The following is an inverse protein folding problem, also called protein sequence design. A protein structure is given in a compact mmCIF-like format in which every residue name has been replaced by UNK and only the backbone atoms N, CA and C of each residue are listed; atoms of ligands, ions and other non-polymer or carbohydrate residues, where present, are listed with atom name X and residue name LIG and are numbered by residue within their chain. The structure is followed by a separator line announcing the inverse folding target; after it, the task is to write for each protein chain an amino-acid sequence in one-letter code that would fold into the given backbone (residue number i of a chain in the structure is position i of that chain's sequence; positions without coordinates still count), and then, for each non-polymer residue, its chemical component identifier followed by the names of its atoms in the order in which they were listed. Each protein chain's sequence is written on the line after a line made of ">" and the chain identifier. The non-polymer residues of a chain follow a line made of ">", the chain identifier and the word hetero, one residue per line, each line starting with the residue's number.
data_IF_757581543395
#
_entry.id   IF_757581543395
#
_cell.length_a   1.000
_cell.length_b   1.000
_cell.length_c   1.000
_cell.angle_alpha   90.00
_cell.angle_beta   90.00
_cell.angle_gamma   90.00
#
_symmetry.space_group_name_H-M   'P 1'
#
loop_
_entity.id
_entity.type
_entity.pdbx_description
1 polymer ?
#
# COMPACT_ATOMS: atom_id res chain seq x y z
N UNK A 1 0.35 -5.11 4.26
CA UNK A 1 0.41 -4.84 2.79
C UNK A 1 -0.68 -3.87 2.85
N UNK A 2 -1.33 -3.59 1.36
CA UNK A 2 -2.04 -2.50 1.08
C UNK A 2 -3.57 -3.03 1.02
N UNK A 3 -4.38 -2.60 1.20
CA UNK A 3 -5.98 -2.94 0.98
C UNK A 3 -6.27 -3.51 -0.14
N UNK A 4 -7.58 -4.37 -0.45
CA UNK A 4 -8.29 -5.13 -1.60
C UNK A 4 -7.97 -4.07 -2.84
N UNK A 5 -7.37 -4.24 -3.95
CA UNK A 5 -7.54 -3.30 -5.08
C UNK A 5 -8.16 -4.08 -6.10
N UNK A 6 -8.82 -3.31 -7.55
CA UNK A 6 -8.81 -3.73 -8.94
C UNK A 6 -8.64 -4.80 -9.37
N UNK A 7 -7.67 -5.05 -9.13
CA UNK A 7 -6.80 -5.86 -9.57
C UNK A 7 -6.56 -7.26 -9.15
N UNK A 8 -6.62 -7.23 -7.08
CA UNK A 8 -6.83 -8.00 -6.60
C UNK A 8 -8.44 -8.98 -7.30
N UNK A 9 -9.58 -7.98 -7.57
CA UNK A 9 -10.46 -8.76 -7.84
C UNK A 9 -10.65 -9.11 -9.02
N UNK A 10 -9.73 -8.73 -10.08
CA UNK A 10 -9.56 -9.18 -11.36
C UNK A 10 -8.88 -10.62 -11.19
N UNK A 11 -7.65 -10.58 -10.74
CA UNK A 11 -7.08 -11.61 -10.25
C UNK A 11 -7.59 -13.17 -9.55
N UNK A 12 -8.64 -12.69 -8.78
CA UNK A 12 -9.39 -13.78 -7.81
C UNK A 12 -10.59 -14.17 -8.82
N UNK A 13 -11.33 -13.48 -9.60
CA UNK A 13 -12.68 -13.76 -10.33
C UNK A 13 -11.77 -14.65 -11.73
N UNK A 14 -10.26 -14.34 -12.32
CA UNK A 14 -10.23 -14.75 -13.74
C UNK A 14 -9.07 -15.94 -13.48
N UNK A 15 -8.21 -15.57 -12.23
CA UNK A 15 -6.93 -16.53 -11.93
C UNK A 15 -5.81 -15.66 -13.23
N UNK A 16 -6.28 -14.44 -13.75
CA UNK A 16 -5.33 -14.06 -14.47
C UNK A 16 -5.19 -12.57 -14.56
N UNK A 17 -3.71 -12.12 -14.70
CA UNK A 17 -3.35 -10.77 -15.38
C UNK A 17 -3.95 -9.58 -16.07
N UNK A 18 -4.44 -10.17 -17.15
CA UNK A 18 -5.18 -10.19 -18.46
C UNK A 18 -6.40 -8.69 -18.15
N UNK A 19 -5.54 -7.70 -18.57
CA UNK A 19 -6.70 -6.73 -18.73
C UNK A 19 -6.72 -5.82 -17.19
N UNK A 20 -5.01 -6.16 -16.25
CA UNK A 20 -4.90 -5.06 -15.14
C UNK A 20 -4.76 -3.50 -15.46
N UNK A 21 -5.04 -2.99 -14.48
CA UNK A 21 -4.81 -1.56 -14.54
C UNK A 21 -3.50 -1.86 -14.08
N UNK A 22 -2.42 -0.74 -14.77
CA UNK A 22 -0.51 -0.81 -14.07
C UNK A 22 -0.84 -0.04 -12.74
N UNK A 23 -2.04 1.04 -12.08
CA UNK A 23 -1.43 1.33 -10.89
C UNK A 23 -3.21 1.49 -10.74
N UNK A 24 -3.57 -0.12 -10.10
CA UNK A 24 -4.92 0.03 -9.48
C UNK A 24 -5.58 0.75 -7.96
N UNK A 25 -7.10 1.37 -8.19
CA UNK A 25 -7.02 2.02 -6.80
C UNK A 25 -7.53 0.39 -6.37
N UNK A 26 -7.83 1.13 -4.82
CA UNK A 26 -8.49 0.26 -4.06
C UNK A 26 -9.90 0.23 -4.10
N UNK A 27 -10.30 -1.26 -3.68
CA UNK A 27 -12.46 -1.66 -4.03
C UNK A 27 -12.60 -0.56 -2.77
N UNK A 28 -14.74 -0.80 -2.90
CA UNK A 28 -15.00 -0.32 -1.76
C UNK A 28 -14.51 -1.41 -0.49
N UNK A 29 -14.99 -2.76 -0.75
CA UNK A 29 -13.87 -3.96 0.15
C UNK A 29 -12.58 -3.00 0.96
N UNK A 30 -11.47 -2.62 -0.42
CA UNK A 30 -10.44 -2.50 0.56
C UNK A 30 -10.13 -1.01 0.89
N UNK A 31 -11.40 -0.23 0.67
CA UNK A 31 -11.65 0.78 1.71
C UNK A 31 -11.97 -0.04 2.99
N UNK A 32 -13.30 -0.71 3.32
CA UNK A 32 -13.74 -1.07 4.75
C UNK A 32 -12.74 -2.05 5.49
N UNK A 33 -11.42 -2.48 4.83
CA UNK A 33 -10.32 -3.44 5.06
C UNK A 33 -9.20 -2.10 5.82
N UNK A 34 -9.58 -1.19 5.16
CA UNK A 34 -8.24 -0.22 5.73
C UNK A 34 -8.73 0.40 7.12
N UNK A 35 -10.34 0.72 7.11
CA UNK A 35 -10.48 1.54 8.04
C UNK A 35 -10.55 0.60 9.82
N UNK A 36 -11.13 -0.83 9.29
CA UNK A 36 -11.06 -2.00 10.29
C UNK A 36 -9.88 -2.08 10.70
N UNK A 37 -8.61 -2.23 9.72
CA UNK A 37 -7.08 -2.28 10.39
C UNK A 37 -6.71 -0.52 11.09
N UNK A 38 -7.05 0.36 10.37
CA UNK A 38 -7.26 1.81 11.25
C UNK A 38 -7.38 1.98 12.74
N UNK A 39 -9.36 1.66 12.68
CA UNK A 39 -9.18 1.28 14.29
C UNK A 39 -8.60 0.47 15.26
N UNK A 40 -8.15 -0.58 14.53
CA UNK A 40 -7.10 -1.87 15.23
C UNK A 40 -5.80 -1.50 16.03
N UNK A 41 -5.49 -0.54 14.74
CA UNK A 41 -4.21 0.43 15.19
C UNK A 41 -3.96 1.33 16.22
N UNK A 42 -5.41 2.17 16.47
CA UNK A 42 -5.72 3.10 17.10
C UNK A 42 -6.09 2.61 18.58
N UNK A 43 -6.73 1.83 18.35
CA UNK A 43 -7.85 1.27 19.66
C UNK A 43 -7.33 0.04 20.52
N UNK A 44 -6.67 -1.06 19.36
CA UNK A 44 -6.25 -2.28 19.85
C UNK A 44 -7.79 -3.17 19.42
N UNK A 45 -9.01 -2.65 18.88
CA UNK A 45 -9.69 -3.65 18.96
C UNK A 45 -10.58 -3.09 17.28
N UNK A 46 -11.03 -3.90 16.24
CA UNK A 46 -11.56 -3.79 15.37
C UNK A 46 -13.04 -3.27 15.41
N UNK A 47 -13.84 -3.31 16.87
CA UNK A 47 -15.55 -2.60 17.21
C UNK A 47 -15.26 -1.76 16.99
N UNK A 48 -16.66 -1.02 16.03
CA UNK A 48 -16.44 0.17 16.34
C UNK A 48 -16.30 0.98 17.32
N UNK A 49 -15.57 2.23 17.07
CA UNK A 49 -15.12 3.54 17.70
C UNK A 49 -15.34 4.77 17.75
N UNK A 50 -14.42 5.72 18.08
CA UNK A 50 -14.32 7.04 17.66
C UNK A 50 -13.55 7.09 16.21
N UNK A 51 -12.93 6.54 15.92
CA UNK A 51 -12.31 6.61 14.35
C UNK A 51 -13.83 6.66 13.57
N UNK A 52 -14.75 6.19 13.56
CA UNK A 52 -15.96 5.87 12.62
C UNK A 52 -16.67 7.39 12.52
N UNK A 53 -16.33 8.12 13.36
CA UNK A 53 -17.16 9.98 12.75
C UNK A 53 -16.00 10.19 12.02
N UNK A 54 -14.86 9.66 11.43
CA UNK A 54 -13.74 10.20 10.61
C UNK A 54 -13.97 9.73 9.23
N UNK A 55 -15.21 8.77 9.32
CA UNK A 55 -15.77 8.18 7.58
C UNK A 55 -17.02 7.65 7.54
N UNK A 56 -18.02 8.76 8.39
CA UNK A 56 -19.33 8.84 8.36
C UNK A 56 -20.47 7.88 7.12
N UNK A 57 -19.69 8.33 5.82
CA UNK A 57 -20.50 7.78 4.51
C UNK A 57 -20.03 6.14 4.13
N UNK A 58 -20.07 5.50 5.12
CA UNK A 58 -19.91 3.81 5.18
C UNK A 58 -21.27 3.38 4.84
N UNK A 59 -21.27 2.68 3.78
CA UNK A 59 -22.18 1.45 3.49
C UNK A 59 -22.17 0.41 4.73
N UNK A 60 -23.55 0.53 5.54
CA UNK A 60 -23.12 -0.89 6.47
C UNK A 60 -22.53 -2.05 5.92
N UNK A 61 -22.12 -3.14 6.60
CA UNK A 61 -21.31 -4.02 6.19
C UNK A 61 -22.51 -5.26 5.90
N UNK A 62 -22.40 -5.77 4.56
CA UNK A 62 -23.50 -6.41 4.17
C UNK A 62 -23.41 -7.64 5.37
N UNK A 63 -25.13 -8.03 5.76
CA UNK A 63 -25.02 -8.99 7.14
C UNK A 63 -24.83 -10.34 7.52
N UNK A 64 -23.62 -10.50 6.18
CA UNK A 64 -23.28 -12.35 6.14
C UNK A 64 -21.25 -12.43 6.44
N UNK A 65 -21.25 -10.54 6.84
CA UNK A 65 -19.86 -10.89 7.29
C UNK A 65 -19.65 -11.40 8.48
N UNK A 66 -18.38 -12.59 8.41
CA UNK A 66 -17.99 -12.93 10.00
C UNK A 66 -17.74 -12.48 10.80
N UNK A 67 -18.49 -12.09 12.12
CA UNK A 67 -17.92 -11.44 13.24
C UNK A 67 -16.72 -11.95 13.47
N UNK A 68 -15.61 -11.79 13.78
CA UNK A 68 -14.67 -12.03 14.35
C UNK A 68 -14.25 -11.64 15.63
N UNK A 69 -14.48 -11.94 16.65
CA UNK A 69 -14.54 -11.86 18.21
C UNK A 69 -12.97 -12.17 18.65
N UNK A 70 -12.59 -11.23 18.58
CA UNK A 70 -11.03 -10.87 19.57
C UNK A 70 -10.86 -10.86 20.60
N UNK A 71 -10.58 -11.58 21.36
CA UNK A 71 -10.32 -11.55 22.75
C UNK A 71 -8.86 -10.79 23.06
N UNK A 72 -9.74 -9.37 23.47
CA UNK A 72 -8.88 -8.26 24.04
C UNK A 72 -7.63 -8.27 24.84
N UNK A 73 -7.94 -9.61 25.55
CA UNK A 73 -7.19 -10.03 26.59
C UNK A 73 -5.85 -10.15 26.26
N UNK A 74 -5.99 -10.97 24.89
CA UNK A 74 -4.83 -12.13 24.29
C UNK A 74 -4.03 -11.03 23.66
N UNK A 75 -4.62 -9.59 23.35
CA UNK A 75 -3.93 -8.47 22.53
C UNK A 75 -2.75 -7.24 23.26
N UNK A 76 -1.58 -7.62 23.31
CA UNK A 76 -0.70 -6.83 24.20
C UNK A 76 -0.84 -5.38 23.86
N UNK A 77 -2.11 -4.99 22.93
CA UNK A 77 -2.41 -3.77 22.71
C UNK A 77 -3.35 -2.57 23.10
N UNK A 78 -3.98 -3.34 24.62
CA UNK A 78 -5.10 -2.00 24.79
C UNK A 78 -5.38 -0.88 24.43
N UNK A 79 -4.33 -0.27 24.12
CA UNK A 79 -3.84 1.08 24.08
C UNK A 79 -3.37 1.80 22.74
N UNK A 80 -3.57 0.75 21.69
CA UNK A 80 -3.38 1.06 20.21
C UNK A 80 -1.54 0.43 19.90
N UNK A 81 -1.39 0.40 18.91
CA UNK A 81 0.36 0.20 18.57
C UNK A 81 1.10 1.43 19.09
N UNK A 82 0.96 2.71 19.51
CA UNK A 82 1.86 3.74 19.74
C UNK A 82 2.39 4.06 18.37
N UNK A 83 2.08 3.72 16.99
CA UNK A 83 2.50 4.15 15.81
C UNK A 83 3.04 5.65 15.88
N UNK A 84 4.36 5.98 15.38
CA UNK A 84 5.10 7.13 15.54
C UNK A 84 5.41 7.32 14.11
N UNK A 85 5.74 7.03 13.23
CA UNK A 85 6.15 7.04 11.82
C UNK A 85 5.11 6.06 10.75
N UNK A 86 4.65 6.63 9.85
CA UNK A 86 4.25 6.18 8.70
C UNK A 86 4.51 6.04 7.49
N UNK A 87 4.66 5.28 6.89
CA UNK A 87 5.67 5.18 5.51
C UNK A 87 4.12 3.96 4.20
N UNK A 88 4.71 4.81 2.89
CA UNK A 88 3.50 4.35 2.37
C UNK A 88 4.52 4.30 0.71
N UNK A 89 4.34 3.40 -0.11
CA UNK A 89 4.95 3.11 -1.81
C UNK A 89 4.12 4.24 -2.21
N UNK A 90 4.47 4.69 -3.34
CA UNK A 90 3.77 5.42 -4.49
C UNK A 90 3.04 5.05 -5.65
N UNK A 91 2.61 3.95 -5.62
CA UNK A 91 1.52 3.34 -6.34
C UNK A 91 -0.16 2.96 -5.16
N UNK A 92 -0.84 3.82 -6.09
CA UNK A 92 -2.01 4.31 -5.90
C UNK A 92 -2.78 3.89 -4.90
N UNK A 93 -3.09 1.86 -4.52
CA UNK A 93 -4.12 1.02 -3.51
C UNK A 93 -2.63 1.50 -2.45
N UNK A 94 -1.61 1.23 -2.28
CA UNK A 94 -0.74 1.54 -1.00
C UNK A 94 -0.86 3.28 -0.32
N UNK A 95 -0.84 3.93 -1.17
CA UNK A 95 -1.56 5.54 -1.03
C UNK A 95 -2.76 5.54 -0.01
N UNK A 96 -3.56 5.32 -0.80
CA UNK A 96 -5.04 5.24 -0.51
C UNK A 96 -5.36 4.57 0.76
N UNK A 97 -4.71 3.22 0.80
CA UNK A 97 -5.06 2.96 2.07
C UNK A 97 -3.85 3.31 3.15
N UNK A 98 -2.94 3.82 2.85
CA UNK A 98 -2.00 5.03 3.81
C UNK A 98 -2.63 5.86 4.46
N UNK A 99 -3.26 6.93 3.50
CA UNK A 99 -4.25 8.28 3.79
C UNK A 99 -5.35 7.87 5.06
N UNK A 100 -6.07 6.67 4.59
CA UNK A 100 -6.80 6.20 5.75
C UNK A 100 -6.59 5.82 7.13
N UNK A 101 -5.11 5.43 7.14
CA UNK A 101 -4.58 4.99 8.49
C UNK A 101 -3.82 6.37 8.90
N UNK A 102 -3.31 7.04 8.18
CA UNK A 102 -2.86 8.51 8.67
C UNK A 102 -3.87 9.31 9.25
N UNK A 103 -4.90 9.27 8.45
CA UNK A 103 -5.89 10.38 9.24
C UNK A 103 -6.64 9.49 10.97
N UNK A 104 -6.60 8.36 10.59
CA UNK A 104 -7.04 7.53 11.97
C UNK A 104 -5.41 8.05 12.98
N UNK A 105 -4.71 7.92 12.72
CA UNK A 105 -3.13 7.86 13.48
C UNK A 105 -3.04 9.49 14.18
N UNK A 106 -3.71 10.28 13.29
CA UNK A 106 -3.51 11.84 13.55
C UNK A 106 -1.84 11.89 12.68
N UNK A 107 -1.19 10.91 12.06
CA UNK A 107 0.50 10.93 11.69
C UNK A 107 0.32 11.46 9.96
N UNK A 108 1.43 12.40 9.97
CA UNK A 108 1.75 12.49 8.17
C UNK A 108 2.42 10.53 7.11
N UNK A 109 1.44 11.01 6.28
CA UNK A 109 1.57 9.74 5.06
C UNK A 109 3.03 10.72 4.38
N UNK A 110 4.16 9.75 4.83
CA UNK A 110 5.41 9.52 3.79
C UNK A 110 5.33 8.95 2.99
N UNK A 111 5.59 9.37 1.74
CA UNK A 111 6.20 8.72 0.75
C UNK A 111 7.60 7.66 0.78
N UNK A 112 7.94 6.41 0.26
CA UNK A 112 8.90 5.70 -0.17
C UNK A 112 8.98 5.75 -1.53
N UNK A 113 9.33 5.58 -2.43
CA UNK A 113 9.07 5.02 -3.16
C UNK A 113 9.96 3.55 -3.44
N UNK A 114 11.08 3.33 -2.70
CA UNK A 114 11.49 1.79 -2.90
C UNK A 114 10.36 0.52 -2.41
N UNK A 115 9.70 1.07 -1.62
CA UNK A 115 8.83 0.01 -1.05
C UNK A 115 7.74 -0.21 -2.40
N UNK A 116 7.80 -0.24 -3.00
CA UNK A 116 7.07 -0.68 -4.47
C UNK A 116 6.62 -1.94 -4.41
N UNK A 117 5.31 -2.36 -4.85
CA UNK A 117 5.95 -3.62 -5.64
C UNK A 117 7.11 -4.27 -6.41
N UNK A 118 7.17 -5.52 -6.15
CA UNK A 118 7.76 -5.92 -7.49
C UNK A 118 7.17 -5.83 -8.60
N UNK A 119 8.52 -5.20 -9.67
CA UNK A 119 8.05 -5.02 -11.08
C UNK A 119 7.54 -3.76 -10.93
N UNK A 120 7.20 -3.06 -10.39
CA UNK A 120 7.09 -1.55 -10.50
C UNK A 120 5.77 -1.27 -10.99
N UNK A 121 5.43 -0.06 -11.73
CA UNK A 121 4.28 0.48 -12.95
C UNK A 121 4.69 -0.14 -14.05
N UNK A 122 3.84 -0.84 -14.68
CA UNK A 122 3.95 -1.85 -15.77
C UNK A 122 2.58 -2.41 -16.15
N UNK A 123 2.12 -2.74 -17.80
CA UNK A 123 1.54 -3.43 -18.27
C UNK A 123 2.06 -4.62 -19.15
N UNK A 124 1.70 -5.65 -19.41
CA UNK A 124 1.71 -6.70 -19.90
C UNK A 124 1.82 -6.34 -21.46
N UNK A 125 2.34 -6.95 -22.24
CA UNK A 125 2.31 -6.46 -23.72
C UNK A 125 2.03 -8.17 -24.74
N UNK A 126 0.64 -8.15 -25.00
CA UNK A 126 0.79 -9.36 -25.31
C UNK A 126 0.61 -9.60 -26.75
N UNK A 127 1.42 -8.51 -27.80
CA UNK A 127 1.95 -9.04 -28.84
C UNK A 127 2.99 -8.95 -29.06
N UNK A 128 3.62 -8.38 -28.03
CA UNK A 128 5.52 -9.12 -27.88
C UNK A 128 5.63 -10.11 -27.57
N UNK A 129 4.62 -10.46 -26.45
CA UNK A 129 5.25 -11.99 -25.79
C UNK A 129 4.43 -12.88 -26.44
N UNK A 130 3.03 -13.54 -27.59
CA UNK A 130 3.15 -13.99 -27.99
C UNK A 130 4.23 -14.33 -29.27
N UNK A 131 5.26 -13.14 -29.65
CA UNK A 131 5.90 -13.19 -31.01
C UNK A 131 6.85 -13.89 -29.76
N UNK A 132 7.62 -13.65 -29.10
CA UNK A 132 8.43 -13.67 -28.26
C UNK A 132 8.31 -15.45 -27.55
N UNK A 133 7.47 -16.10 -27.01
CA UNK A 133 6.78 -16.86 -27.08
C UNK A 133 7.13 -17.11 -25.01
N UNK A 134 7.13 -16.02 -24.73
CA UNK A 134 7.10 -15.37 -23.18
C UNK A 134 6.51 -14.53 -22.84
N UNK A 135 6.51 -13.64 -21.47
CA UNK A 135 6.00 -12.88 -20.98
C UNK A 135 6.72 -11.75 -21.20
N UNK A 136 6.46 -10.58 -21.98
CA UNK A 136 6.98 -9.53 -21.73
C UNK A 136 6.15 -8.22 -21.20
N UNK A 137 6.83 -7.78 -20.60
CA UNK A 137 6.35 -6.42 -19.72
C UNK A 137 6.73 -5.07 -20.00
N UNK A 138 6.13 -4.24 -20.16
CA UNK A 138 6.74 -2.55 -20.37
C UNK A 138 6.15 -1.90 -19.49
N UNK A 139 7.86 -1.27 -18.20
CA UNK A 139 7.23 -0.30 -17.64
C UNK A 139 6.32 1.09 -18.37
N UNK A 140 5.98 1.15 -17.11
CA UNK A 140 4.94 2.49 -17.13
C UNK A 140 5.43 3.53 -15.89
N UNK A 141 5.28 5.27 -16.82
CA UNK A 141 6.13 5.68 -16.09
C UNK A 141 5.05 6.54 -14.34
N UNK A 142 4.00 5.70 -14.11
CA UNK A 142 3.36 5.83 -12.84
C UNK A 142 3.13 7.12 -12.87
N UNK A 143 2.80 8.05 -11.66
CA UNK A 143 1.72 9.32 -11.19
C UNK A 143 2.96 10.41 -11.34
N UNK A 144 2.73 11.12 -12.20
CA UNK A 144 3.64 12.51 -11.86
C UNK A 144 3.69 12.93 -10.01
N UNK A 145 4.79 13.84 -9.85
CA UNK A 145 4.19 14.60 -8.58
C UNK A 145 3.19 15.20 -8.37
N UNK A 146 3.02 16.11 -9.64
CA UNK A 146 1.61 17.59 -9.96
C UNK A 146 0.25 16.77 -9.30
N UNK A 147 0.38 15.34 -10.06
CA UNK A 147 -1.35 14.43 -9.77
C UNK A 147 -1.25 14.28 -8.17
N UNK A 148 -0.19 13.55 -6.98
CA UNK A 148 -0.04 13.77 -5.58
C UNK A 148 -0.22 14.74 -4.81
N UNK A 149 0.11 15.84 -5.38
CA UNK A 149 0.02 16.94 -4.89
C UNK A 149 -0.97 17.59 -5.06
N UNK A 150 -1.82 17.44 -6.41
CA UNK A 150 -3.24 17.87 -6.64
C UNK A 150 -4.63 16.96 -5.73
N UNK A 151 -4.57 15.18 -5.93
CA UNK A 151 -5.60 14.27 -5.03
C UNK A 151 -4.81 13.95 -3.91
N UNK A 152 -3.77 14.02 -3.44
CA UNK A 152 -3.03 13.39 -2.25
C UNK A 152 -2.79 14.46 -1.36
N UNK A 153 -3.00 15.29 -1.15
CA UNK A 153 -2.11 17.36 -0.53
C UNK A 153 -1.63 16.50 0.92
N UNK A 154 -2.60 15.52 1.06
CA UNK A 154 -1.77 15.07 2.72
C UNK A 154 -0.44 14.24 2.73
N UNK A 155 0.11 13.50 1.21
CA UNK A 155 1.16 12.62 0.82
C UNK A 155 2.37 13.39 1.12
N UNK A 156 3.30 13.48 1.75
CA UNK A 156 4.38 14.15 1.42
C UNK A 156 5.11 13.45 0.68
N UNK A 157 5.93 13.81 -0.06
CA UNK A 157 6.37 13.28 -1.09
C UNK A 157 8.36 13.78 -0.56
N UNK A 158 8.85 12.45 -1.51
CA UNK A 158 10.20 12.93 -1.19
C UNK A 158 11.08 14.18 -2.48
N UNK A 159 12.01 14.31 -2.11
CA UNK A 159 12.67 14.97 -3.23
C UNK A 159 13.32 14.13 -4.27
N UNK A 160 13.26 15.10 -5.43
CA UNK A 160 14.13 14.70 -6.57
C UNK A 160 13.31 13.50 -8.21
N UNK A 161 11.95 13.17 -7.49
CA UNK A 161 10.87 12.46 -8.41
C UNK A 161 11.27 12.58 -9.46
N UNK A 162 11.02 12.54 -10.59
CA UNK A 162 10.88 12.22 -12.12
C UNK A 162 9.63 13.22 -12.05
N UNK A 163 9.42 14.77 -12.80
CA UNK A 163 7.90 14.93 -13.06
C UNK A 163 7.23 14.72 -13.97
N UNK A 164 7.75 13.93 -15.16
CA UNK A 164 6.80 12.68 -15.68
C UNK A 164 6.47 11.27 -15.22
N UNK A 165 6.84 11.33 -14.35
CA UNK A 165 6.27 9.87 -13.63
C UNK A 165 7.76 9.18 -12.63
N UNK A 166 6.83 8.91 -11.31
CA UNK A 166 7.70 8.74 -10.57
C UNK A 166 8.43 7.33 -10.57
N UNK A 167 8.01 6.28 -11.38
CA UNK A 167 8.86 5.20 -11.47
C UNK A 167 9.48 5.64 -13.65
N UNK A 168 8.71 5.51 -13.72
CA UNK A 168 10.25 6.31 -15.29
C UNK A 168 10.71 5.27 -15.48
N UNK A 169 10.94 4.13 -15.53
CA UNK A 169 12.07 3.46 -15.90
C UNK A 169 11.18 1.81 -16.46
N UNK A 170 12.02 0.87 -16.52
CA UNK A 170 11.46 -0.61 -16.95
C UNK A 170 10.78 -1.22 -16.43
N UNK A 171 10.42 -2.48 -16.57
CA UNK A 171 9.91 -3.36 -15.71
C UNK A 171 11.01 -3.70 -14.71
N UNK A 172 10.96 -3.83 -13.18
CA UNK A 172 11.93 -4.25 -12.37
C UNK A 172 12.64 -5.70 -12.63
N UNK A 173 14.03 -6.04 -12.86
CA UNK A 173 14.07 -7.45 -12.99
C UNK A 173 14.69 -8.34 -11.64
N UNK A 174 14.18 -9.41 -11.96
CA UNK A 174 14.21 -9.92 -10.46
C UNK A 174 15.63 -9.91 -9.55
N UNK A 175 16.97 -10.01 -10.25
CA UNK A 175 18.24 -9.58 -9.73
C UNK A 175 17.93 -8.19 -9.00
N UNK A 176 17.57 -7.09 -9.79
CA UNK A 176 17.30 -6.20 -8.45
C UNK A 176 16.67 -5.44 -7.37
N UNK A 177 15.73 -6.80 -7.10
CA UNK A 177 14.48 -6.37 -6.08
C UNK A 177 15.20 -6.73 -4.95
N UNK A 178 16.34 -7.67 -4.53
CA UNK A 178 17.43 -8.08 -3.41
C UNK A 178 17.87 -6.93 -3.07
N UNK A 179 18.70 -5.92 -4.10
CA UNK A 179 19.25 -4.79 -3.27
C UNK A 179 18.55 -4.07 -2.97
N UNK A 180 17.52 -3.45 -3.70
CA UNK A 180 16.54 -2.52 -3.45
C UNK A 180 15.95 -2.69 -2.15
N UNK A 181 15.68 -3.88 -2.31
CA UNK A 181 15.08 -4.31 -0.68
C UNK A 181 16.20 -4.12 0.54
N UNK A 182 17.77 -4.67 0.45
CA UNK A 182 18.54 -4.06 1.28
C UNK A 182 18.68 -3.18 1.69
N UNK A 183 18.61 -1.57 0.54
CA UNK A 183 18.50 -0.60 0.55
C UNK A 183 17.83 -0.22 1.18
N UNK A 184 17.05 -0.35 1.10
CA UNK A 184 15.61 0.23 2.27
C UNK A 184 15.96 -0.08 3.30
N UNK A 185 16.26 -1.36 3.75
CA UNK A 185 16.32 -1.91 4.96
C UNK A 185 17.45 -1.22 6.01
N UNK A 186 18.46 -0.89 4.67
CA UNK A 186 19.72 -0.06 5.55
C UNK A 186 19.26 1.39 5.98
N UNK A 187 18.20 1.60 5.03
CA UNK A 187 18.19 3.53 5.04
C UNK A 187 17.09 3.35 6.28
N UNK A 188 15.70 2.20 6.38
CA UNK A 188 15.23 1.74 7.62
C UNK A 188 15.61 2.19 9.09
N UNK A 189 17.19 1.29 8.82
CA UNK A 189 17.82 1.08 10.49
C UNK A 189 18.62 2.41 10.60
N UNK A 190 19.03 3.28 9.55
CA UNK A 190 20.03 4.29 9.60
C UNK A 190 18.98 5.31 10.23
N UNK A 191 17.43 4.93 9.73
CA UNK A 191 16.90 6.41 10.30
C UNK A 191 16.01 6.00 11.74
N UNK A 192 15.61 4.85 12.25
CA UNK A 192 14.99 4.17 13.19
C UNK A 192 15.83 3.11 14.18
N UNK A 193 16.71 3.12 13.76
CA UNK A 193 17.33 1.99 14.46
C UNK A 193 18.17 2.63 15.79
N UNK A 194 17.99 1.93 16.92
CA UNK A 194 18.21 2.33 18.21
C UNK A 194 17.48 3.39 18.59
N UNK A 195 16.59 3.89 18.28
CA UNK A 195 15.06 4.71 18.71
C UNK A 195 14.02 3.87 19.02
N UNK A 196 13.21 4.77 20.07
CA UNK A 196 11.84 4.10 20.60
C UNK A 196 10.17 4.46 19.07
N UNK A 197 11.13 4.54 17.93
CA UNK A 197 9.79 4.76 17.14
C UNK A 197 8.96 3.37 16.81
N UNK A 198 7.95 3.43 16.16
CA UNK A 198 7.35 2.89 15.73
C UNK A 198 6.54 2.73 14.44
N UNK A 199 7.32 1.71 13.59
CA UNK A 199 7.44 2.19 12.44
C UNK A 199 6.29 1.27 11.54
N UNK A 200 5.25 2.27 11.11
CA UNK A 200 4.46 1.11 10.05
C UNK A 200 4.33 1.68 8.35
N UNK A 201 4.45 0.62 7.85
CA UNK A 201 4.83 0.42 6.44
C UNK A 201 3.08 -0.11 5.83
N UNK A 202 3.30 0.48 4.83
CA UNK A 202 1.94 0.43 4.02
C UNK A 202 2.57 -0.09 2.18
N UNK A 203 2.86 -1.35 2.10
CA UNK A 203 3.68 -1.78 0.67
C UNK A 203 3.10 -3.19 0.38
N UNK A 204 3.93 -3.86 -0.27
CA UNK A 204 2.86 -4.99 -1.00
C UNK A 204 3.57 -6.50 -0.83
N UNK A 205 2.88 -7.61 -1.08
CA UNK A 205 2.87 -9.45 -0.58
C UNK A 205 4.38 -9.36 -1.61
N UNK A 206 4.87 -9.27 -2.65
CA UNK A 206 6.11 -9.80 -3.27
C UNK A 206 7.22 -8.77 -2.84
N UNK A 207 6.80 -7.56 -2.23
CA UNK A 207 7.68 -6.60 -1.82
C UNK A 207 8.41 -7.64 -0.14
N UNK A 208 7.59 -8.09 0.53
CA UNK A 208 8.02 -8.41 1.31
C UNK A 208 8.44 -10.04 1.71
N UNK A 209 8.17 -10.39 0.51
CA UNK A 209 8.68 -11.50 -0.12
C UNK A 209 10.52 -11.74 -0.76
N UNK A 210 11.02 -11.08 -0.27
CA UNK A 210 12.68 -10.78 -1.08
C UNK A 210 13.28 -9.77 0.52
N UNK A 211 12.40 -10.07 1.07
CA UNK A 211 13.32 -10.00 2.78
C UNK A 211 14.36 -11.02 3.22
#
# INVERSE_FOLDING_TARGET
>A
RHAQSTNNVLWSATGSSAGRSEDPLITPLGRRQARTLARFLVHGSPAPGPVDTLFPEEEAPPANEPTVDFDLDDLHNRRGFGITHLYTSLMLRAVLTGEILAQALGLPLLAWPEIHETGGIYLDDPAASAALGEPVRVGQPGKPPAYFQRHHPALVLPEGLNPAGWWSRPFEARPERRPRVQHFLDQLHQRHGGTHDRVLIVSHGAFYGNF
#
